data_IF_905016638243
#
_entry.id   IF_905016638243
#
_cell.length_a   1.000
_cell.length_b   1.000
_cell.length_c   1.000
_cell.angle_alpha   90.00
_cell.angle_beta   90.00
_cell.angle_gamma   90.00
#
_symmetry.space_group_name_H-M   'P 1'
#
loop_
_entity.id
_entity.type
_entity.pdbx_description
1 polymer ?
#
# COMPACT_ATOMS: atom_id res chain seq x y z
N UNK A 1 -13.17 17.18 -12.05
CA UNK A 1 -13.30 15.60 -11.46
C UNK A 1 -14.77 14.89 -12.73
N UNK A 2 -13.97 14.56 -13.58
CA UNK A 2 -14.91 13.40 -14.57
C UNK A 2 -14.41 11.93 -14.09
N UNK A 3 -15.47 11.33 -14.66
CA UNK A 3 -14.63 9.77 -14.14
C UNK A 3 -13.23 9.13 -14.82
N UNK A 4 -13.01 9.74 -15.59
CA UNK A 4 -11.22 9.63 -16.37
C UNK A 4 -10.54 10.24 -15.70
N UNK A 5 -10.64 11.36 -14.89
CA UNK A 5 -9.97 12.38 -14.03
C UNK A 5 -9.93 11.67 -12.34
N UNK A 6 -10.89 10.93 -12.05
CA UNK A 6 -11.21 10.47 -10.79
C UNK A 6 -10.01 8.76 -10.80
N UNK A 7 -10.47 8.58 -12.00
CA UNK A 7 -9.50 7.12 -12.34
C UNK A 7 -8.24 7.33 -12.62
N UNK A 8 -7.51 8.32 -12.63
CA UNK A 8 -6.20 8.86 -12.76
C UNK A 8 -5.66 9.25 -11.21
N UNK A 9 -6.68 9.74 -10.72
CA UNK A 9 -6.45 10.13 -9.26
C UNK A 9 -6.16 8.55 -8.17
N UNK A 10 -7.40 7.72 -8.35
CA UNK A 10 -7.51 6.59 -7.99
C UNK A 10 -5.72 5.80 -8.15
N UNK A 11 -5.72 5.89 -9.17
CA UNK A 11 -3.94 5.06 -9.69
C UNK A 11 -3.22 5.74 -8.84
N UNK A 12 -2.69 7.18 -8.81
CA UNK A 12 -2.34 8.05 -8.03
C UNK A 12 -1.98 7.21 -6.65
N UNK A 13 -3.02 7.61 -5.90
CA UNK A 13 -3.28 7.77 -4.83
C UNK A 13 -2.77 5.86 -4.03
N UNK A 14 -3.12 4.57 -5.40
CA UNK A 14 -2.79 3.17 -5.33
C UNK A 14 -1.16 3.44 -5.26
N UNK A 15 -0.64 4.31 -6.22
CA UNK A 15 0.62 4.18 -6.84
C UNK A 15 1.25 4.65 -5.29
N UNK A 16 0.95 6.01 -4.35
CA UNK A 16 1.76 6.24 -3.64
C UNK A 16 1.38 5.00 -2.39
N UNK A 17 0.31 4.41 -2.15
CA UNK A 17 0.43 3.23 -0.92
C UNK A 17 1.13 2.20 -1.08
N UNK A 18 1.37 1.69 -2.25
CA UNK A 18 2.45 1.00 -2.80
C UNK A 18 4.33 1.26 -2.65
N UNK A 19 4.36 2.66 -2.14
CA UNK A 19 5.29 3.37 -2.46
C UNK A 19 6.12 3.30 -0.67
N UNK A 20 5.04 3.52 -0.05
CA UNK A 20 4.81 3.72 1.32
C UNK A 20 4.66 2.00 1.54
N UNK A 21 4.41 1.36 0.98
CA UNK A 21 5.20 -0.18 1.65
C UNK A 21 6.06 -0.65 1.66
N UNK A 22 6.61 -0.51 0.37
CA UNK A 22 8.08 -0.39 -0.51
C UNK A 22 8.76 0.04 0.80
N UNK A 23 8.69 1.23 1.24
CA UNK A 23 9.35 2.22 1.93
C UNK A 23 9.85 1.74 3.40
N UNK A 24 8.58 0.88 3.81
CA UNK A 24 8.62 -0.04 5.12
C UNK A 24 9.11 -1.14 4.84
N UNK A 25 9.15 -2.01 3.57
CA UNK A 25 10.17 -3.39 3.23
C UNK A 25 11.70 -2.79 3.50
N UNK A 26 11.81 -1.86 2.68
CA UNK A 26 13.28 -0.91 3.22
C UNK A 26 13.83 -1.13 4.16
N UNK A 27 13.46 -0.40 5.06
CA UNK A 27 13.20 0.02 6.89
C UNK A 27 12.90 -1.60 7.16
N UNK A 28 12.56 -2.53 6.91
CA UNK A 28 12.48 -4.02 7.69
C UNK A 28 13.79 -4.36 7.40
N UNK A 29 14.55 -4.61 5.96
CA UNK A 29 15.76 -4.90 5.39
C UNK A 29 16.72 -4.52 5.56
N UNK A 30 17.02 -3.35 6.38
CA UNK A 30 18.39 -2.35 6.46
C UNK A 30 18.37 -1.59 7.92
N UNK A 31 17.32 -1.92 8.87
CA UNK A 31 17.48 -1.73 9.92
C UNK A 31 17.27 -2.27 11.21
N UNK A 32 17.24 -2.02 13.02
CA UNK A 32 16.72 -2.77 13.64
C UNK A 32 15.34 -2.85 13.81
N UNK A 33 14.92 -4.24 14.25
CA UNK A 33 13.71 -4.75 14.32
C UNK A 33 12.74 -3.25 14.94
N UNK A 34 13.68 -2.75 16.10
CA UNK A 34 12.74 -1.57 16.80
C UNK A 34 12.46 -0.25 16.46
N UNK A 35 13.74 0.13 15.18
CA UNK A 35 13.12 1.26 14.23
C UNK A 35 12.20 0.76 13.23
N UNK A 36 12.41 -0.83 12.86
CA UNK A 36 11.15 -1.40 11.88
C UNK A 36 9.56 -1.04 12.45
N UNK A 37 9.34 -1.30 13.73
CA UNK A 37 8.31 -1.49 14.21
C UNK A 37 7.80 -0.05 14.19
N UNK A 38 8.33 0.82 14.99
CA UNK A 38 7.80 2.02 15.39
C UNK A 38 8.22 2.91 13.43
N UNK A 39 8.63 2.44 12.78
CA UNK A 39 8.46 3.23 11.67
C UNK A 39 7.13 2.77 10.54
N UNK A 40 6.55 1.24 10.57
CA UNK A 40 5.89 0.77 10.06
C UNK A 40 4.71 1.38 10.85
N UNK A 41 4.33 1.17 12.13
CA UNK A 41 3.04 2.15 12.78
C UNK A 41 3.01 3.32 12.03
N UNK A 42 4.00 4.35 11.78
CA UNK A 42 3.71 5.94 11.46
C UNK A 42 3.35 5.54 10.15
N UNK A 43 3.94 4.64 9.31
CA UNK A 43 3.35 4.74 7.49
C UNK A 43 2.07 4.31 7.65
N UNK A 44 1.43 3.01 8.47
CA UNK A 44 0.26 2.24 8.60
C UNK A 44 -0.81 3.56 9.07
N UNK A 45 -0.25 4.43 9.73
CA UNK A 45 -1.39 5.49 10.33
C UNK A 45 -1.69 6.37 9.34
N UNK A 46 -0.48 6.84 8.44
CA UNK A 46 -0.19 7.33 6.92
C UNK A 46 -1.19 7.43 5.70
N UNK A 47 -1.04 5.31 5.59
CA UNK A 47 -1.89 4.70 4.72
C UNK A 47 -3.29 4.87 5.08
N UNK A 48 -3.97 4.77 6.51
CA UNK A 48 -5.05 4.52 7.20
C UNK A 48 -6.40 5.85 7.06
N UNK A 49 -4.94 6.96 6.87
CA UNK A 49 -5.12 8.59 6.79
C UNK A 49 -5.55 8.79 5.56
N UNK A 50 -4.78 8.31 4.09
CA UNK A 50 -4.80 8.88 2.94
C UNK A 50 -5.92 7.69 2.62
N UNK A 51 -6.35 6.19 2.82
CA UNK A 51 -7.58 5.48 2.76
C UNK A 51 -8.58 6.16 2.94
N UNK A 52 -8.62 6.31 4.54
CA UNK A 52 -10.02 7.28 4.91
C UNK A 52 -10.61 8.81 4.40
N UNK A 53 -9.94 9.18 4.40
CA UNK A 53 -9.68 10.91 4.19
C UNK A 53 -9.62 11.22 2.43
N UNK A 54 -8.68 10.40 1.60
CA UNK A 54 -8.98 10.16 0.33
C UNK A 54 -9.57 9.75 -0.59
N UNK A 55 -9.78 8.21 -0.82
CA UNK A 55 -9.74 7.15 -1.37
C UNK A 55 -11.41 6.87 -0.76
N UNK A 56 -11.89 6.72 0.17
CA UNK A 56 -13.01 6.74 0.58
C UNK A 56 -14.27 7.14 0.08
N UNK A 57 -13.96 8.91 -0.12
CA UNK A 57 -14.85 9.68 -0.47
C UNK A 57 -14.85 9.40 -1.84
N UNK A 58 -13.60 9.45 -2.44
CA UNK A 58 -13.19 9.33 -3.84
C UNK A 58 -14.37 7.86 -4.72
N UNK A 59 -13.80 6.71 -4.14
CA UNK A 59 -15.12 5.69 -4.02
C UNK A 59 -16.80 5.40 -3.79
N UNK A 60 -16.68 6.75 -2.60
CA UNK A 60 -18.68 7.35 -2.40
C UNK A 60 -18.74 7.69 -3.66
N UNK A 61 -18.10 8.52 -4.07
CA UNK A 61 -18.36 9.72 -5.70
C UNK A 61 -17.91 9.00 -6.68
N UNK A 62 -17.73 8.02 -6.72
CA UNK A 62 -17.15 7.13 -7.79
C UNK A 62 -16.93 5.60 -7.64
N UNK A 63 -18.76 5.14 -7.37
CA UNK A 63 -18.35 3.47 -6.90
C UNK A 63 -17.63 2.24 -8.23
N UNK A 64 -17.93 2.64 -9.38
CA UNK A 64 -17.07 2.13 -10.54
C UNK A 64 -15.66 1.99 -10.01
N UNK A 65 -14.98 2.35 -9.46
CA UNK A 65 -13.63 2.74 -9.02
C UNK A 65 -13.41 2.22 -7.75
N UNK A 66 -14.38 1.54 -7.10
CA UNK A 66 -14.06 0.85 -5.96
C UNK A 66 -13.37 -0.59 -6.22
N UNK A 67 -12.04 -1.05 -5.24
CA UNK A 67 -11.04 -1.93 -5.75
C UNK A 67 -11.61 -3.20 -5.20
N UNK A 68 -11.78 -4.12 -6.01
CA UNK A 68 -12.44 -5.79 -6.05
C UNK A 68 -11.75 -6.44 -4.46
N UNK A 69 -10.45 -6.34 -4.07
CA UNK A 69 -10.24 -6.76 -2.86
C UNK A 69 -10.96 -5.68 -1.87
N UNK A 70 -11.33 -5.02 -2.17
CA UNK A 70 -12.81 -4.43 -1.17
C UNK A 70 -14.15 -5.23 -1.76
N UNK A 71 -14.43 -5.85 -2.40
CA UNK A 71 -15.67 -6.15 -2.84
C UNK A 71 -16.17 -5.20 -3.91
N UNK A 72 -15.54 -4.30 -4.79
CA UNK A 72 -16.07 -3.24 -5.75
C UNK A 72 -16.04 -4.05 -7.54
N UNK A 73 -16.32 -3.26 -8.09
CA UNK A 73 -15.78 -3.50 -9.64
C UNK A 73 -14.59 -3.68 -10.31
N UNK A 74 -13.36 -2.67 -9.68
CA UNK A 74 -12.37 -2.78 -9.92
C UNK A 74 -11.28 -3.22 -9.79
N UNK A 75 -10.66 -3.87 -11.14
CA UNK A 75 -9.02 -4.40 -10.90
C UNK A 75 -8.42 -2.88 -11.23
N UNK A 76 -7.55 -2.66 -10.21
CA UNK A 76 -6.12 -1.70 -10.77
C UNK A 76 -5.51 -1.95 -10.89
N UNK A 77 -4.93 -1.75 -12.25
CA UNK A 77 -3.68 -2.59 -13.06
C UNK A 77 -2.67 -2.54 -11.92
N UNK A 78 -1.50 -3.45 -12.43
CA UNK A 78 -0.13 -3.62 -11.98
C UNK A 78 0.09 -2.69 -12.51
N UNK A 79 0.19 -2.12 -13.71
CA UNK A 79 1.16 -0.89 -13.73
C UNK A 79 0.92 0.17 -12.77
N UNK A 80 -0.15 0.09 -12.25
CA UNK A 80 -0.33 1.86 -11.39
C UNK A 80 0.67 1.71 -10.19
N UNK A 81 1.06 0.43 -10.10
CA UNK A 81 2.28 0.35 -9.26
C UNK A 81 3.32 0.06 -9.47
N UNK A 82 3.94 0.33 -11.15
CA UNK A 82 5.19 0.20 -11.68
C UNK A 82 5.73 1.08 -12.13
N UNK A 83 7.13 1.62 -11.82
CA UNK A 83 8.19 0.73 -11.76
C UNK A 83 7.94 0.62 -9.58
N UNK A 84 8.44 -0.37 -9.26
CA UNK A 84 8.77 -0.49 -7.91
C UNK A 84 10.27 0.22 -7.74
N UNK A 85 9.96 0.48 -6.76
CA UNK A 85 11.53 1.35 -6.70
C UNK A 85 12.90 0.92 -5.49
N UNK A 86 12.10 -0.56 -4.85
CA UNK A 86 13.02 -1.23 -4.20
C UNK A 86 12.22 -2.58 -4.50
N UNK A 87 12.97 -4.03 -4.18
CA UNK A 87 12.87 -5.14 -4.45
C UNK A 87 13.22 -5.73 -3.15
N UNK A 88 12.67 -5.92 -2.30
CA UNK A 88 12.49 -6.71 -0.55
C UNK A 88 12.79 -8.16 -0.78
N UNK A 89 14.02 -7.78 0.00
CA UNK A 89 14.57 -9.16 0.16
C UNK A 89 13.62 -10.76 0.37
N UNK A 90 14.02 -11.62 -0.13
CA UNK A 90 12.87 -12.67 0.17
C UNK A 90 13.01 -13.38 0.81
N UNK A 91 13.86 -12.99 1.55
CA UNK A 91 14.60 -13.85 3.04
C UNK A 91 13.83 -13.07 4.12
N UNK A 92 13.56 -11.97 4.17
CA UNK A 92 13.37 -11.53 4.95
C UNK A 92 11.77 -11.63 5.61
N UNK A 93 11.06 -12.04 4.76
CA UNK A 93 9.54 -12.66 5.52
C UNK A 93 9.01 -13.27 5.96
N UNK A 94 10.67 -14.20 6.68
CA UNK A 94 10.16 -15.53 7.02
C UNK A 94 10.41 -15.15 9.11
N UNK A 95 9.22 -14.97 9.80
CA UNK A 95 9.46 -15.11 10.97
C UNK A 95 10.24 -16.64 11.40
N UNK A 96 11.13 -16.72 11.59
CA UNK A 96 11.86 -17.93 12.45
C UNK A 96 10.87 -18.38 12.92
N UNK A 97 10.57 -19.36 13.20
CA UNK A 97 10.08 -20.23 13.92
C UNK A 97 10.77 -21.15 14.50
N UNK A 98 10.54 -20.35 16.28
CA UNK A 98 11.50 -21.21 16.98
C UNK A 98 11.34 -22.99 16.57
N UNK A 99 12.03 -23.55 15.85
CA UNK A 99 12.36 -25.15 15.98
C UNK A 99 12.79 -25.11 17.63
N UNK A 100 11.75 -26.52 17.56
CA UNK A 100 12.30 -27.73 18.62
C UNK A 100 11.95 -27.38 19.81
N UNK A 101 10.93 -28.58 20.19
CA UNK A 101 11.00 -29.68 21.41
C UNK A 101 11.56 -28.94 23.03
#
# INVERSE_FOLDING_TARGET
MTPGEAKELSHLLARVGSQLDLSVAFVHDHDTTENFIEYRRVVGEMMGTMFLDLMTPLYARFPELRPDYLGGPYQIPGSAYLPVFYDPDPDSTSPSSPDGE
#
